data_IF_659087539449
#
_entry.id   IF_659087539449
#
_cell.length_a   1.000
_cell.length_b   1.000
_cell.length_c   1.000
_cell.angle_alpha   90.00
_cell.angle_beta   90.00
_cell.angle_gamma   90.00
#
_symmetry.space_group_name_H-M   'P 1'
#
loop_
_entity.id
_entity.type
_entity.pdbx_description
1 polymer ?
#
# COMPACT_ATOMS: atom_id res chain seq x y z
N UNK A 1 4.16 -1.17 -49.38
CA UNK A 1 3.77 -2.12 -48.82
C UNK A 1 2.70 -1.32 -47.28
N UNK A 2 1.80 -1.79 -47.63
CA UNK A 2 0.84 -1.72 -46.36
C UNK A 2 1.05 -2.41 -45.24
N UNK A 3 1.63 -1.79 -44.18
CA UNK A 3 1.79 -2.12 -42.56
C UNK A 3 0.86 -2.26 -41.87
N UNK A 4 0.47 -3.74 -41.58
CA UNK A 4 -0.68 -3.92 -40.85
C UNK A 4 -1.15 -3.20 -39.64
N UNK A 5 -2.21 -2.80 -39.07
CA UNK A 5 -2.17 -1.48 -37.49
C UNK A 5 -1.87 -2.57 -36.61
N UNK A 6 -0.78 -2.09 -35.77
CA UNK A 6 -0.66 -2.84 -34.13
C UNK A 6 -2.09 -3.64 -33.83
N UNK A 7 -2.04 -5.06 -34.00
CA UNK A 7 -3.46 -5.91 -33.13
C UNK A 7 -3.77 -5.35 -31.86
N UNK A 8 -4.43 -4.45 -31.46
CA UNK A 8 -5.51 -3.86 -30.11
C UNK A 8 -6.23 -5.51 -29.33
N UNK A 9 -6.27 -6.28 -29.24
CA UNK A 9 -6.44 -7.56 -28.81
C UNK A 9 -5.05 -8.27 -28.07
N UNK A 10 -3.91 -8.19 -29.23
CA UNK A 10 -2.50 -8.89 -28.35
C UNK A 10 -2.30 -7.59 -27.06
N UNK A 11 -2.37 -6.44 -27.07
CA UNK A 11 -2.20 -5.58 -26.12
C UNK A 11 -3.23 -5.61 -24.99
N UNK A 12 -4.15 -5.72 -25.48
CA UNK A 12 -5.38 -5.82 -23.96
C UNK A 12 -5.21 -7.26 -23.21
N UNK A 13 -4.91 -8.14 -24.27
CA UNK A 13 -4.40 -9.72 -23.34
C UNK A 13 -3.25 -9.59 -22.67
N UNK A 14 -2.60 -8.59 -22.78
CA UNK A 14 -1.18 -8.26 -21.96
C UNK A 14 -1.41 -7.87 -20.69
N UNK A 15 -2.26 -6.91 -21.33
CA UNK A 15 -2.87 -6.03 -19.52
C UNK A 15 -3.06 -6.57 -18.78
N UNK A 16 -4.22 -7.41 -19.14
CA UNK A 16 -5.16 -8.32 -18.36
C UNK A 16 -4.17 -9.33 -17.96
N UNK A 17 -3.15 -9.86 -18.17
CA UNK A 17 -2.00 -10.95 -17.88
C UNK A 17 -1.50 -10.54 -16.48
N UNK A 18 -0.93 -8.80 -16.38
CA UNK A 18 0.21 -8.75 -16.00
C UNK A 18 -0.94 -7.88 -14.47
N UNK A 19 -2.50 -7.88 -14.48
CA UNK A 19 -3.12 -7.70 -13.23
C UNK A 19 -2.86 -8.84 -12.13
N UNK A 20 -2.55 -9.81 -12.62
CA UNK A 20 -2.44 -11.23 -11.54
C UNK A 20 -1.05 -10.89 -10.23
N UNK A 21 -0.32 -9.96 -11.25
CA UNK A 21 1.76 -9.87 -10.42
C UNK A 21 0.90 -8.95 -8.88
N UNK A 22 -0.14 -8.28 -8.54
CA UNK A 22 -0.22 -7.69 -7.91
C UNK A 22 -1.26 -8.70 -6.64
N UNK A 23 -1.64 -10.08 -7.02
CA UNK A 23 -2.01 -10.76 -6.07
C UNK A 23 -1.30 -11.65 -5.10
N UNK A 24 0.22 -11.74 -5.85
CA UNK A 24 1.19 -12.74 -5.33
C UNK A 24 1.48 -12.54 -3.97
N UNK A 25 1.56 -11.50 -3.32
CA UNK A 25 1.79 -10.51 -2.23
C UNK A 25 1.13 -11.20 -0.82
N UNK A 26 -0.07 -12.13 -1.46
CA UNK A 26 -0.68 -12.47 -0.16
C UNK A 26 -0.28 -14.24 -0.45
N UNK A 27 0.73 -14.72 0.34
CA UNK A 27 0.81 -15.76 -0.23
C UNK A 27 0.05 -16.83 0.86
N UNK A 28 -0.55 -17.76 0.85
CA UNK A 28 -1.66 -18.60 1.17
C UNK A 28 -0.13 -19.48 2.11
N UNK A 29 -0.76 -19.45 2.99
CA UNK A 29 -1.16 -20.48 4.23
C UNK A 29 -1.33 -21.91 3.88
N UNK A 30 -1.11 -23.38 3.04
CA UNK A 30 -1.51 -24.38 3.36
C UNK A 30 -2.28 -24.44 4.37
N UNK A 31 -3.62 -24.47 4.39
CA UNK A 31 -4.45 -25.08 5.76
C UNK A 31 -4.49 -27.11 5.81
N UNK A 32 -4.06 -27.25 7.17
CA UNK A 32 -3.93 -28.34 7.17
C UNK A 32 -5.50 -29.00 7.82
N UNK A 33 -5.67 -30.16 6.79
CA UNK A 33 -7.05 -30.38 6.95
C UNK A 33 -6.55 -31.49 8.12
N UNK A 34 -7.44 -31.26 9.17
CA UNK A 34 -7.33 -32.51 10.55
C UNK A 34 -8.41 -32.99 10.22
N UNK A 35 -9.05 -34.07 9.92
CA UNK A 35 -10.26 -34.56 9.58
C UNK A 35 -10.63 -35.13 11.01
N UNK A 36 -11.73 -34.33 12.10
CA UNK A 36 -12.65 -35.42 12.67
C UNK A 36 -13.68 -35.65 12.49
N UNK A 37 -14.03 -37.39 12.37
CA UNK A 37 -15.39 -37.53 12.31
C UNK A 37 -15.18 -38.02 14.12
N UNK A 38 -16.83 -37.42 14.07
CA UNK A 38 -17.91 -37.54 15.05
C UNK A 38 -19.01 -37.94 14.40
N UNK A 39 -19.46 -38.76 14.20
CA UNK A 39 -21.25 -39.84 14.49
C UNK A 39 -21.45 -39.34 15.45
N UNK A 40 -22.14 -38.92 16.09
CA UNK A 40 -23.63 -39.10 16.67
C UNK A 40 -24.86 -38.09 16.29
N UNK A 41 -26.17 -39.58 15.95
CA UNK A 41 -27.48 -39.06 15.44
C UNK A 41 -28.13 -38.67 16.81
N UNK A 42 -29.30 -37.71 16.38
CA UNK A 42 -30.11 -37.82 17.17
C UNK A 42 -31.40 -36.67 16.27
N UNK A 43 -31.79 -36.89 15.92
CA UNK A 43 -33.51 -36.62 15.62
C UNK A 43 -34.14 -36.02 16.70
N UNK A 44 -34.90 -34.83 16.61
CA UNK A 44 -36.02 -34.48 17.41
C UNK A 44 -36.98 -33.53 16.51
N UNK A 45 -37.76 -34.63 15.96
CA UNK A 45 -38.88 -33.17 15.24
C UNK A 45 -39.77 -32.50 16.56
N UNK A 46 -39.99 -31.84 16.53
CA UNK A 46 -41.54 -30.69 16.91
C UNK A 46 -42.73 -30.59 15.67
N UNK A 47 -43.58 -30.32 16.42
CA UNK A 47 -45.28 -30.07 15.31
C UNK A 47 -45.75 -28.71 15.71
N UNK A 48 -46.65 -28.62 14.51
CA UNK A 48 -47.35 -27.56 14.00
C UNK A 48 -48.43 -26.82 14.90
N UNK A 49 -48.00 -25.48 15.62
CA UNK A 49 -49.11 -24.95 16.23
C UNK A 49 -49.73 -23.95 15.67
N UNK A 50 -51.02 -24.15 15.78
CA UNK A 50 -52.15 -23.02 14.76
C UNK A 50 -52.79 -22.28 15.88
N UNK A 51 -52.75 -21.00 14.93
CA UNK A 51 -54.13 -19.83 15.06
C UNK A 51 -52.77 -18.51 15.84
N UNK A 52 -53.94 -17.42 16.02
CA UNK A 52 -54.79 -16.81 14.98
C UNK A 52 -54.24 -15.79 13.92
N UNK A 53 -55.38 -14.91 13.52
CA UNK A 53 -55.53 -13.98 12.59
C UNK A 53 -55.37 -12.49 14.13
N UNK A 54 -54.93 -11.48 13.81
CA UNK A 54 -55.76 -10.52 13.86
C UNK A 54 -55.10 -9.10 13.56
N UNK A 55 -54.79 -8.07 12.38
CA UNK A 55 -54.96 -6.94 12.93
C UNK A 55 -53.49 -6.40 12.12
N UNK A 56 -53.55 -5.60 11.12
CA UNK A 56 -52.86 -5.43 10.34
C UNK A 56 -52.14 -3.40 10.84
N UNK A 57 -51.18 -3.52 10.69
CA UNK A 57 -50.54 -2.32 9.81
C UNK A 57 -49.06 -2.38 9.07
N UNK A 58 -49.59 -1.79 7.61
CA UNK A 58 -48.46 -2.25 6.43
C UNK A 58 -47.21 -1.09 7.00
N UNK A 59 -46.16 -2.43 7.52
CA UNK A 59 -44.95 -1.42 7.52
C UNK A 59 -44.09 -1.93 6.30
N UNK A 60 -43.74 -1.61 5.28
CA UNK A 60 -43.02 -2.64 4.19
C UNK A 60 -41.66 -3.18 4.95
N UNK A 61 -41.21 -3.66 4.36
CA UNK A 61 -39.94 -4.66 4.84
C UNK A 61 -39.16 -3.95 4.76
N UNK A 62 -38.15 -3.46 5.88
CA UNK A 62 -37.00 -2.79 6.18
C UNK A 62 -36.41 -3.82 5.75
N UNK A 63 -35.66 -4.05 4.87
CA UNK A 63 -34.18 -4.96 4.45
C UNK A 63 -33.53 -4.33 5.43
N UNK A 64 -33.09 -5.65 6.38
CA UNK A 64 -31.81 -5.37 7.37
C UNK A 64 -30.85 -5.31 6.29
N UNK A 65 -30.01 -3.72 5.92
CA UNK A 65 -28.94 -3.52 5.65
C UNK A 65 -28.55 -4.73 6.06
N UNK A 66 -26.89 -5.43 4.43
CA UNK A 66 -26.37 -6.41 5.62
C UNK A 66 -24.64 -5.59 6.57
N UNK A 67 -24.71 -5.79 7.48
CA UNK A 67 -23.36 -5.53 8.14
C UNK A 67 -22.31 -5.83 7.33
N UNK A 68 -21.98 -4.85 6.63
CA UNK A 68 -20.78 -5.08 6.08
C UNK A 68 -20.00 -4.99 7.21
N UNK A 69 -19.45 -6.31 6.69
CA UNK A 69 -17.99 -7.11 7.95
C UNK A 69 -16.61 -5.79 7.68
N UNK A 70 -17.35 -5.16 8.71
CA UNK A 70 -16.37 -4.02 8.86
C UNK A 70 -14.68 -3.46 8.33
N UNK A 71 -14.49 -3.04 7.55
CA UNK A 71 -13.05 -2.53 7.31
C UNK A 71 -12.87 -1.60 8.98
N UNK A 72 -12.20 -1.51 9.62
CA UNK A 72 -11.52 -0.79 10.85
C UNK A 72 -11.13 0.43 10.18
N UNK A 73 -12.20 1.76 10.92
CA UNK A 73 -11.60 2.70 10.04
C UNK A 73 -10.00 3.30 10.51
N UNK A 74 -9.24 2.63 10.95
CA UNK A 74 -7.23 2.66 11.61
C UNK A 74 -6.77 1.69 10.13
N UNK A 75 -7.19 0.79 9.84
CA UNK A 75 -6.00 -0.32 8.72
C UNK A 75 -6.28 0.45 7.38
N UNK A 76 -5.35 -0.06 6.76
CA UNK A 76 -4.51 0.11 5.48
C UNK A 76 -4.00 1.46 5.12
N UNK A 77 -4.03 2.12 6.40
CA UNK A 77 -3.90 3.82 6.14
C UNK A 77 -2.61 3.99 6.76
N UNK A 78 -1.54 4.37 6.36
CA UNK A 78 -0.43 5.06 7.20
C UNK A 78 -0.69 6.28 7.74
N UNK A 79 -0.29 6.19 9.50
CA UNK A 79 -0.61 7.51 10.07
C UNK A 79 0.76 7.44 10.61
N UNK A 80 1.40 8.97 10.40
CA UNK A 80 2.25 9.68 11.02
C UNK A 80 2.57 10.52 12.41
N UNK A 81 3.03 10.16 13.20
CA UNK A 81 3.09 10.84 14.75
C UNK A 81 3.51 12.08 14.85
N UNK A 82 2.18 12.76 14.79
CA UNK A 82 2.58 14.50 15.51
C UNK A 82 2.94 14.47 16.97
N UNK A 83 2.71 14.11 18.02
CA UNK A 83 3.07 14.45 19.26
C UNK A 83 2.65 12.47 19.87
N UNK A 84 3.48 12.36 20.88
CA UNK A 84 3.47 11.46 21.88
C UNK A 84 3.48 12.61 23.19
N UNK A 85 3.01 11.31 24.60
CA UNK A 85 2.56 11.50 25.99
C UNK A 85 3.81 10.69 26.78
N UNK A 86 4.70 11.25 26.82
CA UNK A 86 5.90 10.88 27.72
C UNK A 86 5.57 9.88 28.86
N UNK A 87 4.54 9.99 29.55
CA UNK A 87 4.34 10.32 30.43
C UNK A 87 4.24 11.26 31.82
N UNK A 88 4.62 12.37 31.18
CA UNK A 88 4.78 13.58 31.33
C UNK A 88 3.41 14.43 31.10
N UNK A 89 3.31 15.43 32.20
CA UNK A 89 2.14 15.99 32.28
C UNK A 89 1.78 17.32 31.11
N UNK A 90 2.99 17.36 30.16
CA UNK A 90 3.25 17.80 28.48
C UNK A 90 3.21 16.88 27.34
N UNK A 91 2.30 16.51 26.54
CA UNK A 91 2.69 16.55 25.14
C UNK A 91 4.31 16.71 24.58
N UNK A 92 4.70 15.68 23.80
CA UNK A 92 5.93 15.62 23.32
C UNK A 92 5.74 16.33 22.01
N UNK A 93 6.40 17.45 21.49
CA UNK A 93 6.65 17.29 19.41
C UNK A 93 7.74 16.34 19.12
N UNK A 94 7.64 15.97 17.95
CA UNK A 94 8.49 15.11 17.32
C UNK A 94 10.14 15.43 17.01
N UNK A 95 11.26 14.97 17.46
CA UNK A 95 12.52 15.11 16.94
C UNK A 95 12.34 15.54 15.87
N UNK A 96 12.70 17.01 15.14
CA UNK A 96 13.03 17.29 13.94
C UNK A 96 13.94 16.94 13.02
N UNK A 97 13.33 16.50 11.58
CA UNK A 97 14.44 15.34 11.13
C UNK A 97 13.98 14.24 11.20
N UNK A 98 13.33 13.50 12.23
CA UNK A 98 12.68 12.20 12.38
C UNK A 98 11.16 11.96 11.89
N UNK A 99 10.84 10.63 11.08
CA UNK A 99 9.80 10.30 10.93
C UNK A 99 8.79 9.54 11.62
N UNK A 100 8.52 9.26 12.22
CA UNK A 100 7.66 7.99 12.88
C UNK A 100 6.14 7.73 12.34
N UNK A 101 5.91 6.64 11.56
CA UNK A 101 5.07 6.26 11.27
C UNK A 101 4.21 5.03 11.75
N UNK A 102 2.68 4.52 12.02
CA UNK A 102 2.38 3.30 12.09
C UNK A 102 0.98 3.38 10.74
N UNK A 103 1.13 1.73 10.74
CA UNK A 103 0.23 1.25 9.76
C UNK A 103 -0.38 -0.20 10.16
N UNK A 104 -1.82 -0.15 10.41
CA UNK A 104 -2.50 -1.03 10.74
C UNK A 104 -2.38 -2.34 9.72
N UNK A 105 -2.22 -3.35 9.68
CA UNK A 105 -3.11 -4.39 8.18
C UNK A 105 -4.22 -4.74 9.39
N UNK A 106 -5.01 -5.49 7.95
CA UNK A 106 -6.49 -6.02 7.94
C UNK A 106 -6.06 -7.58 9.02
N UNK A 107 -4.66 -7.78 8.72
CA UNK A 107 -4.39 -9.21 9.40
C UNK A 107 -4.09 -9.29 10.88
N UNK A 108 -3.94 -8.03 11.44
CA UNK A 108 -3.94 -7.70 12.70
C UNK A 108 -2.09 -7.85 12.97
N UNK A 109 -1.40 -7.48 12.47
CA UNK A 109 -0.15 -6.85 12.37
C UNK A 109 -0.03 -5.55 12.28
N UNK A 110 0.25 -4.15 13.16
CA UNK A 110 1.02 -3.10 12.10
C UNK A 110 2.26 -2.70 12.37
N UNK A 111 2.91 -2.07 11.53
CA UNK A 111 4.59 -2.01 11.02
C UNK A 111 4.28 -0.43 10.78
N UNK A 112 6.00 -0.15 11.42
CA UNK A 112 6.21 1.71 10.62
C UNK A 112 7.84 2.09 10.85
N UNK A 113 8.15 2.93 10.98
CA UNK A 113 9.22 3.59 11.38
C UNK A 113 8.98 4.48 12.88
N UNK A 114 9.83 3.89 13.32
CA UNK A 114 10.33 4.58 14.80
C UNK A 114 11.08 5.66 14.63
N UNK A 115 11.67 6.48 14.06
CA UNK A 115 12.66 7.53 13.36
C UNK A 115 13.55 7.23 13.39
N UNK A 116 14.55 5.66 13.86
CA UNK A 116 15.30 5.02 13.99
C UNK A 116 15.33 3.67 13.32
N UNK A 117 14.25 3.10 14.11
CA UNK A 117 14.59 1.42 13.58
C UNK A 117 12.98 1.37 12.23
N UNK A 118 13.24 0.45 12.10
CA UNK A 118 11.55 -0.13 11.78
C UNK A 118 11.25 -0.77 12.67
N UNK A 119 9.72 -1.03 13.00
CA UNK A 119 9.21 -2.00 14.00
C UNK A 119 7.93 -2.74 13.09
N UNK A 120 7.50 -4.15 14.31
CA UNK A 120 6.32 -4.64 13.73
C UNK A 120 5.86 -4.62 15.27
N UNK A 121 4.33 -4.79 15.24
CA UNK A 121 3.31 -5.45 16.55
C UNK A 121 2.39 -6.67 15.93
N UNK A 122 2.28 -7.75 17.06
CA UNK A 122 0.70 -7.84 16.42
C UNK A 122 -0.05 -6.85 17.31
N UNK A 123 -1.57 -6.71 16.65
CA UNK A 123 -2.87 -5.53 17.07
C UNK A 123 -4.17 -6.48 17.16
N UNK A 124 -4.88 -6.33 18.00
CA UNK A 124 -6.60 -6.61 17.70
C UNK A 124 -7.08 -5.27 18.24
N UNK A 125 -7.98 -5.31 17.27
CA UNK A 125 -8.81 -3.93 17.20
C UNK A 125 -10.73 -4.07 17.11
N UNK A 126 -11.60 -3.54 17.60
CA UNK A 126 -12.90 -3.54 17.45
C UNK A 126 -12.79 -1.94 17.03
N UNK A 127 -14.31 -1.60 17.02
CA UNK A 127 -15.08 -0.62 16.25
C UNK A 127 -14.58 0.58 17.42
N UNK A 128 -14.28 0.80 18.36
CA UNK A 128 -13.21 1.54 19.52
C UNK A 128 -12.48 0.97 20.27
N UNK A 129 -12.01 -0.03 20.17
CA UNK A 129 -11.26 -0.62 21.30
C UNK A 129 -9.74 -1.05 20.26
N UNK A 130 -8.44 -1.09 20.94
CA UNK A 130 -7.51 -1.40 20.03
C UNK A 130 -6.77 -2.00 21.23
N UNK A 131 -5.78 -3.31 21.38
CA UNK A 131 -4.72 -4.05 21.88
C UNK A 131 -3.52 -3.89 21.65
N UNK A 132 -2.37 -3.73 21.12
CA UNK A 132 -0.79 -3.64 20.64
C UNK A 132 0.15 -4.82 21.53
N UNK A 133 0.90 -5.33 20.62
CA UNK A 133 1.89 -6.26 21.41
C UNK A 133 2.48 -5.71 21.54
N UNK A 134 3.83 -5.83 22.68
CA UNK A 134 5.60 -5.21 22.63
C UNK A 134 5.94 -5.23 21.09
N UNK A 135 6.55 -4.33 21.07
CA UNK A 135 6.53 -3.99 19.54
C UNK A 135 8.19 -4.61 19.23
N UNK A 136 8.30 -5.66 18.24
CA UNK A 136 9.64 -5.94 17.91
C UNK A 136 9.92 -4.59 16.47
N UNK A 137 11.77 -5.07 17.16
CA UNK A 137 12.38 -3.64 15.85
C UNK A 137 13.61 -4.28 15.31
N UNK A 138 13.88 -3.56 14.62
CA UNK A 138 15.42 -3.74 14.02
C UNK A 138 16.82 -3.49 15.01
N UNK A 139 17.77 -3.47 15.31
CA UNK A 139 18.48 -2.97 15.90
C UNK A 139 19.89 -2.03 15.41
N UNK A 140 19.55 -1.09 14.63
CA UNK A 140 19.91 0.03 14.06
C UNK A 140 20.32 0.68 15.55
N UNK A 141 21.19 1.50 15.81
CA UNK A 141 21.76 2.42 16.93
C UNK A 141 21.83 3.81 16.13
N UNK A 142 20.68 5.01 16.19
CA UNK A 142 20.80 6.19 15.55
C UNK A 142 20.88 7.31 16.89
N UNK A 143 22.30 7.86 16.20
CA UNK A 143 22.40 9.36 17.39
C UNK A 143 22.50 10.49 16.76
N UNK A 144 22.00 10.36 15.48
CA UNK A 144 21.15 11.69 14.74
C UNK A 144 19.85 11.29 14.39
N UNK A 145 19.17 12.40 14.24
CA UNK A 145 18.79 13.59 14.75
C UNK A 145 19.25 13.18 16.30
N UNK A 146 19.16 14.15 16.88
CA UNK A 146 19.68 14.28 18.43
C UNK A 146 18.06 14.03 19.07
N UNK A 147 18.44 12.88 20.59
CA UNK A 147 16.85 12.58 20.86
C UNK A 147 16.53 11.65 19.93
N UNK A 148 16.57 11.11 18.77
CA UNK A 148 16.03 10.00 17.86
C UNK A 148 15.37 9.04 18.70
N UNK A 149 17.01 8.09 19.45
CA UNK A 149 17.03 7.28 20.35
C UNK A 149 16.05 7.05 21.28
N UNK A 150 15.85 8.12 22.27
CA UNK A 150 15.13 8.26 23.12
C UNK A 150 13.64 8.31 22.96
N UNK A 151 13.75 8.80 21.72
CA UNK A 151 11.55 9.28 21.03
C UNK A 151 11.39 8.06 21.02
N UNK A 152 12.44 7.04 19.67
CA UNK A 152 11.77 5.86 19.65
C UNK A 152 11.48 5.03 20.79
N UNK A 153 12.17 5.21 21.80
CA UNK A 153 11.82 4.12 23.22
C UNK A 153 10.69 4.55 23.80
N UNK A 154 10.63 5.82 24.02
CA UNK A 154 8.66 6.43 24.65
C UNK A 154 7.88 6.28 24.04
N UNK A 155 7.98 6.36 22.11
CA UNK A 155 7.08 5.64 21.32
C UNK A 155 6.49 4.48 21.15
N UNK A 156 7.42 3.32 21.11
CA UNK A 156 7.26 1.91 21.15
C UNK A 156 6.89 1.74 22.97
N UNK A 157 6.80 2.13 24.02
CA UNK A 157 6.45 1.84 25.01
C UNK A 157 4.90 2.46 25.19
N UNK A 158 4.84 4.07 24.22
CA UNK A 158 3.40 4.53 24.75
C UNK A 158 2.44 3.47 24.15
N UNK A 159 2.99 2.68 22.66
CA UNK A 159 2.10 1.79 21.69
C UNK A 159 1.03 0.90 22.85
N UNK A 160 2.18 0.19 23.27
CA UNK A 160 1.62 -0.57 24.15
C UNK A 160 0.70 -0.52 25.49
N UNK A 161 0.68 1.29 25.90
CA UNK A 161 -0.18 1.67 26.47
C UNK A 161 -1.57 1.44 26.01
N UNK A 162 -2.02 1.77 24.50
CA UNK A 162 -3.31 1.88 23.71
C UNK A 162 -4.19 0.57 24.30
N UNK A 163 -5.17 1.26 24.74
CA UNK A 163 -6.84 0.70 24.81
C UNK A 163 -7.88 0.86 24.22
N UNK A 164 -8.08 2.13 23.32
CA UNK A 164 -8.86 2.61 23.01
C UNK A 164 -8.33 3.45 21.96
N UNK A 165 -9.13 3.86 20.82
CA UNK A 165 -8.49 4.94 19.50
C UNK A 165 -9.50 6.03 19.57
N UNK A 166 -9.66 7.01 18.59
CA UNK A 166 -10.35 8.11 17.86
C UNK A 166 -10.08 8.11 16.71
N UNK A 167 -10.88 8.26 15.72
CA UNK A 167 -10.32 8.85 14.74
C UNK A 167 -11.30 10.42 14.03
N UNK A 168 -10.65 11.41 14.25
CA UNK A 168 -11.60 12.13 13.93
C UNK A 168 -10.88 13.13 12.64
N UNK A 169 -11.33 13.46 11.61
CA UNK A 169 -10.85 13.83 10.52
C UNK A 169 -9.93 13.08 10.00
N UNK A 170 -8.40 13.75 9.99
CA UNK A 170 -7.07 13.38 9.25
C UNK A 170 -6.11 12.87 10.31
N UNK A 171 -7.34 13.06 12.09
CA UNK A 171 -6.22 12.47 13.21
C UNK A 171 -6.77 11.13 13.60
N UNK A 172 -5.72 10.29 13.99
CA UNK A 172 -5.55 9.24 14.87
C UNK A 172 -5.21 9.59 16.08
N UNK A 173 -5.92 9.44 17.26
CA UNK A 173 -5.77 9.29 18.69
C UNK A 173 -5.64 7.74 19.31
N UNK A 174 -4.91 7.33 19.62
CA UNK A 174 -4.39 6.08 20.89
C UNK A 174 -4.34 6.96 21.73
N UNK A 175 -5.71 6.41 22.80
CA UNK A 175 -5.79 6.73 24.35
C UNK A 175 -5.47 5.16 25.30
N UNK A 176 -5.21 5.71 26.15
CA UNK A 176 -4.68 4.43 27.19
C UNK A 176 -5.79 4.13 27.89
N UNK A 177 -5.81 2.90 29.09
CA UNK A 177 -7.29 2.85 29.81
C UNK A 177 -7.84 3.92 30.71
N UNK A 178 -7.23 4.88 30.61
CA UNK A 178 -8.13 5.78 31.53
C UNK A 178 -8.66 7.46 30.58
N UNK A 179 -8.34 6.92 29.04
CA UNK A 179 -8.85 7.81 27.99
C UNK A 179 -8.22 8.84 27.66
N UNK A 180 -6.77 8.74 28.67
CA UNK A 180 -5.89 9.99 27.97
C UNK A 180 -5.03 9.43 26.88
N UNK A 181 -5.28 10.35 25.73
CA UNK A 181 -4.49 10.75 24.49
C UNK A 181 -2.66 10.35 24.89
N UNK A 182 -2.19 8.71 24.40
CA UNK A 182 -0.78 8.86 24.58
C UNK A 182 0.02 8.87 22.96
N UNK A 183 -0.96 8.95 22.34
CA UNK A 183 -0.58 8.89 20.69
C UNK A 183 -1.30 9.73 19.94
N UNK A 184 -0.91 10.67 19.42
CA UNK A 184 -1.70 11.64 18.05
C UNK A 184 -0.74 11.19 16.94
N UNK A 185 -1.46 11.01 15.39
CA UNK A 185 -1.20 10.66 14.15
C UNK A 185 -2.08 11.47 13.98
N UNK A 186 -1.22 12.13 12.77
CA UNK A 186 -2.23 12.58 11.40
C UNK A 186 -1.60 11.65 10.41
N UNK A 187 -3.07 11.42 9.39
CA UNK A 187 -3.37 10.67 7.77
C UNK A 187 -1.86 10.62 7.56
N UNK A 188 -1.00 9.92 6.35
CA UNK A 188 -0.43 10.67 5.73
C UNK A 188 -0.98 10.81 4.85
N UNK A 189 -1.26 12.16 4.38
CA UNK A 189 -1.54 12.98 3.30
C UNK A 189 -0.36 12.48 1.96
N UNK A 190 -0.67 12.05 1.15
CA UNK A 190 0.28 11.92 0.00
C UNK A 190 -0.09 13.58 -0.27
N UNK A 191 1.65 14.39 -0.54
CA UNK A 191 1.71 15.23 -0.80
C UNK A 191 0.84 15.64 -2.24
N UNK A 192 0.72 16.43 -2.86
CA UNK A 192 -0.67 17.00 -3.83
C UNK A 192 -0.01 16.49 -4.80
N UNK A 193 1.33 16.66 -5.14
CA UNK A 193 2.07 16.65 -6.29
C UNK A 193 2.42 14.87 -6.50
N UNK A 194 2.49 13.94 -5.05
CA UNK A 194 2.47 12.45 -5.42
C UNK A 194 0.84 11.90 -5.31
N UNK A 195 -0.27 12.85 -5.32
CA UNK A 195 -1.80 12.63 -5.36
C UNK A 195 -1.64 11.88 -6.70
N UNK A 196 -0.63 13.11 -7.80
CA UNK A 196 -1.06 12.67 -9.27
C UNK A 196 -0.61 11.34 -9.61
N UNK A 197 1.03 11.00 -8.93
CA UNK A 197 1.01 9.87 -9.67
C UNK A 197 0.94 8.53 -9.22
N UNK A 198 0.17 8.70 -8.21
CA UNK A 198 -0.42 7.34 -7.55
C UNK A 198 -2.05 6.47 -7.82
N UNK A 199 -2.44 7.43 -8.26
CA UNK A 199 -3.75 6.34 -9.18
C UNK A 199 -3.89 6.26 -10.96
N UNK A 200 -3.12 6.66 -11.61
CA UNK A 200 -3.09 6.64 -13.00
C UNK A 200 -1.51 4.97 -13.20
N UNK A 201 -2.26 4.77 -14.64
CA UNK A 201 -1.25 3.94 -15.12
C UNK A 201 -0.55 4.87 -16.54
N UNK A 202 0.80 4.38 -16.25
CA UNK A 202 1.35 5.67 -17.28
C UNK A 202 1.73 4.94 -18.16
N UNK A 203 2.09 5.35 -19.55
CA UNK A 203 2.55 4.54 -20.45
C UNK A 203 3.84 5.51 -21.18
N UNK A 204 4.65 4.78 -21.17
CA UNK A 204 5.89 5.08 -22.00
C UNK A 204 6.41 5.71 -22.96
N UNK A 205 6.45 6.76 -23.15
CA UNK A 205 6.78 7.64 -23.89
C UNK A 205 7.98 7.42 -24.72
N UNK A 206 8.66 7.69 -23.89
CA UNK A 206 10.41 8.11 -24.63
C UNK A 206 10.92 7.71 -22.93
N UNK A 207 12.34 7.20 -23.46
CA UNK A 207 13.87 6.49 -22.72
C UNK A 207 14.78 6.98 -23.06
N UNK A 208 15.58 6.92 -21.67
CA UNK A 208 17.55 7.24 -21.88
C UNK A 208 17.96 5.87 -22.35
N UNK A 209 18.13 6.39 -23.81
CA UNK A 209 19.40 4.98 -23.89
C UNK A 209 20.61 5.10 -23.59
N UNK A 210 21.25 4.13 -23.94
CA UNK A 210 22.59 3.39 -23.38
C UNK A 210 23.65 4.60 -23.91
N UNK A 211 23.39 5.55 -25.28
CA UNK A 211 24.00 6.73 -24.99
C UNK A 211 23.97 8.09 -24.77
N UNK A 212 23.11 7.78 -23.83
CA UNK A 212 22.40 9.14 -23.03
C UNK A 212 21.27 10.13 -23.77
N UNK A 213 20.80 9.56 -24.78
CA UNK A 213 19.62 9.91 -25.72
C UNK A 213 18.39 9.63 -25.53
N UNK A 214 17.49 10.43 -25.65
CA UNK A 214 16.05 10.35 -25.23
C UNK A 214 15.69 9.96 -26.38
N UNK A 215 14.89 8.57 -26.48
CA UNK A 215 14.44 8.16 -27.37
C UNK A 215 13.03 7.64 -27.72
N UNK A 216 12.02 7.64 -28.46
CA UNK A 216 10.79 7.16 -28.56
C UNK A 216 10.55 5.45 -28.35
N UNK A 217 9.29 5.60 -27.47
CA UNK A 217 9.63 4.23 -27.65
C UNK A 217 8.67 3.41 -28.66
N UNK A 218 9.34 2.41 -29.35
CA UNK A 218 9.26 1.72 -30.94
C UNK A 218 7.65 1.24 -31.09
N UNK A 219 7.04 1.49 -31.95
CA UNK A 219 5.48 1.53 -32.92
C UNK A 219 5.39 0.16 -32.22
N UNK A 220 4.02 -0.36 -31.37
CA UNK A 220 3.42 -1.43 -31.11
C UNK A 220 4.30 -1.85 -29.48
N UNK A 221 5.24 -1.48 -28.78
CA UNK A 221 5.76 -1.65 -27.82
C UNK A 221 4.58 -0.84 -26.96
N UNK A 222 4.50 -1.79 -25.94
CA UNK A 222 3.31 -1.02 -24.80
C UNK A 222 4.25 -1.09 -23.20
N UNK A 223 4.45 -0.21 -22.67
CA UNK A 223 5.43 -0.17 -21.71
C UNK A 223 4.47 0.81 -20.58
N UNK A 224 4.25 0.09 -19.15
CA UNK A 224 3.68 0.77 -18.73
C UNK A 224 3.92 1.02 -16.72
N UNK A 225 3.66 1.95 -16.28
CA UNK A 225 3.93 1.63 -15.14
C UNK A 225 2.59 2.12 -14.15
N UNK A 226 2.40 1.55 -13.07
CA UNK A 226 1.52 2.26 -11.96
C UNK A 226 2.04 1.95 -10.70
N UNK A 227 2.13 2.95 -9.87
CA UNK A 227 2.95 3.36 -9.11
C UNK A 227 1.39 3.32 -7.91
N UNK A 228 1.52 2.34 -6.80
CA UNK A 228 0.66 2.38 -5.62
C UNK A 228 1.12 2.01 -4.42
N UNK A 229 0.73 2.85 -3.50
CA UNK A 229 1.43 2.52 -2.10
C UNK A 229 2.63 2.93 -2.01
N UNK A 230 3.34 1.38 -1.93
CA UNK A 230 4.95 1.01 -2.04
C UNK A 230 5.50 0.37 -2.59
N UNK A 231 4.88 0.70 -3.97
CA UNK A 231 5.10 -0.30 -5.16
C UNK A 231 4.96 0.21 -6.78
N UNK A 232 5.67 -0.08 -7.63
CA UNK A 232 5.51 0.47 -8.99
C UNK A 232 5.17 -1.09 -9.81
N UNK A 233 4.28 -1.20 -10.59
CA UNK A 233 4.36 -2.45 -11.13
C UNK A 233 3.78 -1.85 -12.97
N UNK A 234 4.05 -2.63 -13.52
CA UNK A 234 3.00 -2.91 -14.80
C UNK A 234 4.14 -3.26 -16.04
N UNK A 235 4.23 -3.38 -17.02
CA UNK A 235 4.55 -4.23 -18.10
C UNK A 235 5.66 -3.57 -18.66
N UNK A 236 6.68 -4.48 -19.10
CA UNK A 236 8.08 -3.71 -19.49
C UNK A 236 8.64 -4.11 -20.97
N UNK A 237 7.26 -4.30 -21.44
CA UNK A 237 7.35 -4.41 -23.04
C UNK A 237 7.11 -5.88 -23.19
N UNK A 238 7.96 -6.87 -22.77
CA UNK A 238 7.81 -8.26 -22.89
C UNK A 238 7.14 -9.12 -21.55
N UNK A 239 7.72 -8.41 -20.37
CA UNK A 239 7.54 -8.86 -19.37
C UNK A 239 6.75 -8.44 -18.53
N UNK A 240 6.00 -9.27 -17.64
CA UNK A 240 5.26 -7.84 -16.14
C UNK A 240 6.32 -7.64 -15.67
N UNK A 241 6.57 -6.58 -14.33
CA UNK A 241 7.58 -6.51 -13.51
C UNK A 241 6.97 -6.02 -12.24
N UNK A 242 7.30 -5.97 -10.89
CA UNK A 242 7.31 -5.28 -9.52
C UNK A 242 8.23 -4.83 -9.22
N UNK A 243 8.42 -3.58 -9.01
CA UNK A 243 9.17 -3.13 -7.86
C UNK A 243 8.64 -2.73 -6.68
N UNK A 244 9.22 -2.77 -5.20
CA UNK A 244 9.08 -1.78 -4.18
C UNK A 244 9.61 -0.30 -4.54
N UNK A 245 8.68 0.68 -4.32
CA UNK A 245 9.06 2.15 -4.65
C UNK A 245 8.32 3.07 -3.57
N UNK A 246 8.86 3.82 -3.11
CA UNK A 246 8.87 5.04 -1.89
C UNK A 246 9.18 5.99 -2.51
N UNK A 247 7.89 6.87 -2.33
CA UNK A 247 7.20 8.24 -3.14
C UNK A 247 7.17 9.21 -1.57
N UNK A 248 7.81 10.54 -2.00
CA UNK A 248 7.91 11.26 -0.88
C UNK A 248 7.94 12.84 -1.37
N UNK A 249 6.71 13.40 -1.67
CA UNK A 249 6.96 14.39 -2.42
C UNK A 249 7.38 14.40 -3.51
N UNK A 250 8.00 15.09 -3.97
CA UNK A 250 8.73 14.89 -5.48
C UNK A 250 9.95 14.01 -5.34
N UNK A 251 10.13 13.34 -4.50
CA UNK A 251 11.41 12.17 -4.24
C UNK A 251 11.01 10.97 -4.59
N UNK A 252 11.53 10.18 -5.29
CA UNK A 252 10.72 8.70 -5.68
C UNK A 252 12.11 7.92 -5.74
N UNK A 253 11.99 6.78 -4.83
CA UNK A 253 13.30 5.72 -5.20
C UNK A 253 12.70 4.39 -4.99
N UNK A 254 12.90 3.85 -6.34
CA UNK A 254 12.92 2.53 -6.92
C UNK A 254 13.80 1.34 -6.90
N UNK A 255 13.93 -0.14 -5.88
CA UNK A 255 13.96 -1.01 -6.01
C UNK A 255 14.84 -2.00 -6.85
N UNK A 256 15.15 -2.81 -7.12
CA UNK A 256 15.37 -3.87 -7.77
C UNK A 256 13.74 -4.44 -8.49
N UNK A 257 13.44 -4.14 -9.84
CA UNK A 257 12.06 -4.68 -10.42
C UNK A 257 12.70 -6.09 -10.27
N UNK A 258 11.51 -6.79 -9.83
CA UNK A 258 11.14 -8.29 -10.31
C UNK A 258 10.24 -8.36 -11.32
N UNK A 259 10.93 -9.29 -12.55
CA UNK A 259 10.03 -9.32 -13.83
C UNK A 259 10.03 -10.57 -13.66
N UNK A 260 9.12 -10.91 -15.01
CA UNK A 260 8.42 -12.20 -15.22
C UNK A 260 9.48 -13.14 -16.40
N UNK A 261 9.72 -14.05 -16.18
CA UNK A 261 10.57 -14.52 -17.46
C UNK A 261 10.28 -15.23 -18.37
N UNK A 262 9.75 -14.71 -19.16
CA UNK A 262 9.14 -14.92 -20.61
C UNK A 262 10.02 -14.87 -21.59
N UNK A 263 10.26 -16.10 -22.73
CA UNK A 263 10.84 -15.40 -24.12
C UNK A 263 10.10 -14.81 -24.85
N UNK A 264 10.97 -13.61 -25.32
CA UNK A 264 10.51 -12.28 -26.49
C UNK A 264 11.28 -13.00 -27.36
N UNK A 265 10.82 -12.85 -28.76
CA UNK A 265 11.58 -13.63 -29.99
C UNK A 265 11.66 -12.23 -30.82
N UNK A 266 11.39 -11.23 -30.51
CA UNK A 266 11.35 -9.64 -30.78
C UNK A 266 12.53 -9.03 -29.83
N UNK A 267 13.94 -9.13 -31.13
CA UNK A 267 15.14 -7.84 -30.51
C UNK A 267 14.45 -6.65 -30.03
N UNK A 268 14.09 -5.82 -30.79
CA UNK A 268 13.28 -4.57 -30.30
C UNK A 268 12.90 -4.54 -28.76
N UNK A 269 11.81 -5.17 -28.87
CA UNK A 269 11.07 -5.48 -27.37
C UNK A 269 12.31 -5.94 -26.58
N UNK A 270 12.94 -6.98 -26.97
CA UNK A 270 13.82 -7.64 -25.58
C UNK A 270 14.89 -6.32 -24.94
N UNK A 271 15.42 -5.75 -26.17
CA UNK A 271 16.44 -4.20 -26.03
C UNK A 271 15.08 -3.03 -24.94
N UNK A 272 14.47 -2.64 -25.78
CA UNK A 272 13.69 -2.08 -25.04
C UNK A 272 13.07 -2.69 -23.23
N UNK A 273 13.09 -3.39 -23.06
CA UNK A 273 12.79 -3.90 -21.69
C UNK A 273 13.75 -3.59 -20.96
N UNK A 274 14.94 -4.15 -21.47
CA UNK A 274 15.95 -4.29 -20.50
C UNK A 274 16.64 -2.86 -20.14
N UNK A 275 16.80 -2.06 -21.18
CA UNK A 275 16.59 -0.50 -21.08
C UNK A 275 15.64 -0.35 -20.15
N UNK A 276 14.28 -0.24 -20.21
CA UNK A 276 13.27 0.27 -19.08
C UNK A 276 13.69 -0.31 -17.67
N UNK A 277 14.01 -1.11 -17.54
CA UNK A 277 14.15 -2.22 -16.07
C UNK A 277 15.21 -1.68 -15.66
N UNK A 278 16.49 -1.49 -16.32
CA UNK A 278 17.47 -0.55 -15.98
C UNK A 278 17.21 0.77 -15.42
N UNK A 279 16.84 1.98 -16.71
CA UNK A 279 16.59 3.29 -16.33
C UNK A 279 15.45 3.50 -14.66
N UNK A 280 14.52 2.48 -14.77
CA UNK A 280 13.88 2.90 -13.41
C UNK A 280 14.18 2.56 -12.53
N UNK A 281 15.41 2.02 -11.99
CA UNK A 281 16.13 1.32 -10.52
C UNK A 281 17.17 2.96 -10.78
N UNK A 282 17.36 3.55 -11.48
CA UNK A 282 18.14 4.89 -11.26
C UNK A 282 17.14 6.21 -11.05
N UNK A 283 16.04 6.06 -10.87
CA UNK A 283 15.33 6.89 -10.87
C UNK A 283 15.57 7.46 -8.86
N UNK A 284 15.26 9.37 -8.79
CA UNK A 284 15.51 9.84 -7.49
C UNK A 284 14.61 10.51 -7.42
N UNK A 285 14.17 11.09 -8.47
CA UNK A 285 13.01 12.29 -8.71
C UNK A 285 11.90 12.14 -9.90
N UNK A 286 11.21 12.68 -9.69
CA UNK A 286 9.81 12.89 -10.48
C UNK A 286 9.45 14.45 -10.66
N UNK A 287 8.81 14.44 -12.37
CA UNK A 287 8.45 15.75 -12.33
C UNK A 287 7.15 15.67 -13.16
N UNK A 288 6.40 15.83 -12.37
CA UNK A 288 4.48 15.94 -12.70
C UNK A 288 4.23 17.11 -13.77
N UNK A 289 3.04 16.73 -14.80
CA UNK A 289 2.42 17.54 -15.10
C UNK A 289 1.40 16.67 -15.94
N UNK A 290 0.63 17.26 -16.46
CA UNK A 290 -1.07 17.46 -16.46
C UNK A 290 -1.49 15.92 -17.06
N UNK A 291 -0.72 15.83 -18.23
CA UNK A 291 -0.74 14.45 -19.07
C UNK A 291 0.47 13.82 -19.30
N UNK A 292 1.60 14.19 -18.35
CA UNK A 292 3.22 13.68 -18.62
C UNK A 292 3.53 13.59 -17.02
N UNK A 293 4.36 12.59 -17.18
CA UNK A 293 5.19 11.99 -15.62
C UNK A 293 6.64 11.88 -16.42
N UNK A 294 7.92 12.50 -15.78
CA UNK A 294 8.96 12.45 -16.06
C UNK A 294 9.80 12.17 -14.80
N UNK A 295 10.45 10.61 -14.88
CA UNK A 295 11.56 10.14 -14.22
C UNK A 295 12.96 10.82 -14.58
N UNK A 296 13.85 11.14 -13.06
CA UNK A 296 14.77 11.55 -13.55
C UNK A 296 16.07 11.27 -12.24
N UNK A 297 17.42 11.03 -12.80
CA UNK A 297 18.21 10.84 -11.77
C UNK A 297 18.52 11.84 -10.75
N UNK A 298 19.51 11.65 -9.88
CA UNK A 298 19.68 12.36 -8.77
C UNK A 298 20.86 13.29 -9.44
N UNK A 299 21.47 13.34 -11.01
CA UNK A 299 21.97 14.70 -11.72
C UNK A 299 20.67 15.16 -12.23
N UNK A 300 19.46 15.09 -12.55
CA UNK A 300 18.40 16.00 -12.48
C UNK A 300 18.21 15.54 -14.83
N UNK A 301 18.50 14.32 -14.72
CA UNK A 301 18.69 14.04 -15.93
C UNK A 301 17.58 13.27 -16.30
N UNK A 302 16.72 13.45 -17.61
CA UNK A 302 15.37 12.67 -17.51
C UNK A 302 16.09 10.99 -18.29
N UNK A 303 15.23 10.07 -17.24
CA UNK A 303 15.37 9.01 -17.57
C UNK A 303 14.35 8.11 -18.78
N UNK A 304 13.13 8.50 -17.79
CA UNK A 304 11.77 7.71 -18.24
C UNK A 304 10.93 8.69 -18.64
N UNK A 305 10.06 9.15 -19.75
CA UNK A 305 9.38 9.94 -19.96
C UNK A 305 7.80 9.19 -20.30
N UNK A 306 6.87 9.31 -19.68
CA UNK A 306 5.66 8.72 -19.65
C UNK A 306 4.35 9.72 -19.86
N UNK A 307 3.53 9.48 -20.62
CA UNK A 307 2.00 10.02 -20.95
C UNK A 307 0.51 9.39 -20.39
N UNK A 308 -0.19 9.80 -20.13
CA UNK A 308 -1.41 9.34 -20.52
C UNK A 308 -2.07 8.79 -21.74
N UNK A 309 -2.99 7.75 -21.22
CA UNK A 309 -3.55 7.21 -22.79
C UNK A 309 -4.78 8.35 -23.19
N UNK A 310 -4.53 8.95 -24.16
CA UNK A 310 -5.36 9.84 -25.54
C UNK A 310 -5.91 8.49 -26.33
#
# INVERSE_FOLDING_TARGET
>A
MTTAPPDRTHQRYQKERCRGVTRLSKCAIPAVLLVFAVLLSGCITHPPGTGPEESGWNSSPVTPTPIQEGTLPISGITWVLVSYDSGRLAKESIVPGSVVTARFEREGVMYGSSGCNRYWARYEASPSKVSIDAPQRTNAVCNTPSGVHSQESMYLLDLGKASTYRVDGDFLSLLDGNGRAVLLFGKETAPEDSAHILQETWYLTALRDDQGFIVNSPEGVLVTARFLDETVSGFAGCNCYVAPAYIRSAAIRIETPLATDTWCRNETVRNQERLYLIRIQEVDAYVPGDNSLILVNGQGETLLVFGTRT
#
